data_IF_711227162806
#
_entry.id   IF_711227162806
#
_cell.length_a   1.000
_cell.length_b   1.000
_cell.length_c   1.000
_cell.angle_alpha   90.00
_cell.angle_beta   90.00
_cell.angle_gamma   90.00
#
_symmetry.space_group_name_H-M   'P 1'
#
loop_
_entity.id
_entity.type
_entity.pdbx_description
1 polymer ?
#
# COMPACT_ATOMS: atom_id res chain seq x y z
N UNK A 1 -42.77 11.10 -25.75
CA UNK A 1 -41.12 11.26 -26.14
C UNK A 1 -40.70 11.47 -24.58
N UNK A 2 -39.49 10.37 -24.20
CA UNK A 2 -38.96 10.88 -22.84
C UNK A 2 -38.31 12.06 -22.73
N UNK A 3 -38.30 12.84 -22.18
CA UNK A 3 -37.71 14.45 -21.31
C UNK A 3 -35.97 14.10 -21.53
N UNK A 4 -35.03 14.67 -21.93
CA UNK A 4 -33.96 14.01 -21.69
C UNK A 4 -33.65 14.69 -20.26
N UNK A 5 -33.17 13.26 -19.63
CA UNK A 5 -32.51 12.94 -18.22
C UNK A 5 -31.32 14.50 -17.74
N UNK A 6 -31.81 14.76 -16.30
CA UNK A 6 -31.27 15.67 -16.11
C UNK A 6 -29.80 15.19 -15.76
N UNK A 7 -28.50 15.99 -16.13
CA UNK A 7 -27.37 15.31 -16.18
C UNK A 7 -26.75 15.59 -14.27
N UNK A 8 -27.30 15.75 -13.62
CA UNK A 8 -27.06 15.75 -12.33
C UNK A 8 -27.44 14.01 -11.83
N UNK A 9 -28.96 13.51 -12.32
CA UNK A 9 -29.92 12.28 -11.97
C UNK A 9 -28.94 11.29 -13.29
N UNK A 10 -28.32 11.43 -13.83
CA UNK A 10 -27.60 10.73 -15.17
C UNK A 10 -25.63 10.49 -14.41
N UNK A 11 -25.14 11.71 -13.89
CA UNK A 11 -24.05 11.58 -12.21
C UNK A 11 -24.73 10.45 -11.29
N UNK A 12 -25.90 10.77 -10.63
CA UNK A 12 -26.15 9.97 -9.60
C UNK A 12 -26.18 8.45 -10.27
N UNK A 13 -26.62 7.85 -11.32
CA UNK A 13 -26.70 6.59 -11.63
C UNK A 13 -25.92 6.24 -12.28
N UNK A 14 -24.51 6.79 -12.19
CA UNK A 14 -23.50 6.58 -13.12
C UNK A 14 -22.54 6.05 -11.34
N UNK A 15 -22.84 6.99 -10.59
CA UNK A 15 -21.65 6.85 -9.15
C UNK A 15 -22.12 5.28 -8.42
N UNK A 16 -23.87 5.49 -8.62
CA UNK A 16 -24.63 4.06 -7.79
C UNK A 16 -24.09 2.57 -8.36
N UNK A 17 -24.16 2.83 -9.48
CA UNK A 17 -24.08 1.85 -10.43
C UNK A 17 -21.93 1.49 -10.08
N UNK A 18 -21.30 1.45 -9.93
CA UNK A 18 -19.84 1.41 -9.49
C UNK A 18 -19.51 0.43 -8.60
N UNK A 19 -18.45 -0.56 -8.85
CA UNK A 19 -18.14 -1.65 -7.76
C UNK A 19 -17.35 -0.77 -6.58
N UNK A 20 -17.95 -1.83 -5.39
CA UNK A 20 -17.05 -0.91 -3.89
C UNK A 20 -15.62 -0.45 -4.14
N UNK A 21 -15.17 -1.31 -4.75
CA UNK A 21 -13.51 -0.75 -5.29
C UNK A 21 -13.63 0.60 -5.58
N UNK A 22 -14.66 1.79 -5.70
CA UNK A 22 -14.35 2.99 -6.21
C UNK A 22 -15.35 3.86 -4.93
N UNK A 23 -15.50 2.86 -4.25
CA UNK A 23 -16.52 3.93 -2.63
C UNK A 23 -15.53 5.21 -2.46
N UNK A 24 -14.00 4.90 -1.97
CA UNK A 24 -13.68 5.58 -1.69
C UNK A 24 -13.72 7.26 -2.83
N UNK A 25 -13.20 6.97 -4.14
CA UNK A 25 -13.41 8.36 -5.25
C UNK A 25 -15.29 8.57 -5.04
N UNK A 26 -16.01 7.89 -5.08
CA UNK A 26 -17.31 8.23 -5.27
C UNK A 26 -17.82 8.63 -3.88
N UNK A 27 -17.40 8.70 -2.59
CA UNK A 27 -17.78 9.55 -1.73
C UNK A 27 -17.38 11.02 -1.32
N UNK A 28 -15.83 11.03 -2.74
CA UNK A 28 -14.88 12.34 -2.54
C UNK A 28 -15.79 12.88 -3.42
N UNK A 29 -16.15 12.74 -4.62
CA UNK A 29 -17.16 13.23 -5.91
C UNK A 29 -18.71 13.65 -5.20
N UNK A 30 -18.77 12.91 -4.38
CA UNK A 30 -20.60 13.48 -3.67
C UNK A 30 -20.23 14.59 -3.03
N UNK A 31 -18.89 14.91 -3.07
CA UNK A 31 -18.87 15.97 -1.46
C UNK A 31 -18.96 17.57 -2.58
N UNK A 32 -18.82 17.16 -3.68
CA UNK A 32 -18.51 18.81 -4.82
C UNK A 32 -19.76 19.24 -4.87
N UNK A 33 -19.51 20.57 -5.34
CA UNK A 33 -20.36 21.64 -5.45
C UNK A 33 -20.96 21.29 -6.98
N UNK A 34 -22.36 21.72 -7.16
CA UNK A 34 -23.02 21.72 -8.02
C UNK A 34 -22.28 21.57 -10.00
N UNK A 35 -21.42 23.00 -9.49
CA UNK A 35 -21.08 23.36 -10.78
C UNK A 35 -19.20 22.09 -11.33
N UNK A 36 -18.99 21.88 -10.37
CA UNK A 36 -17.77 20.70 -10.77
C UNK A 36 -18.61 19.50 -10.52
N UNK A 37 -19.81 19.02 -10.18
CA UNK A 37 -20.17 17.77 -10.31
C UNK A 37 -21.24 17.91 -11.95
N UNK A 38 -20.19 17.28 -12.59
CA UNK A 38 -20.52 17.70 -13.74
C UNK A 38 -20.13 15.97 -14.72
N UNK A 39 -20.44 15.31 -15.59
CA UNK A 39 -20.30 14.01 -15.94
C UNK A 39 -19.36 14.25 -16.73
N UNK A 40 -18.51 14.91 -17.41
CA UNK A 40 -16.92 14.73 -17.94
C UNK A 40 -16.35 15.36 -17.12
N UNK A 41 -16.80 15.81 -15.41
CA UNK A 41 -15.01 16.27 -14.68
C UNK A 41 -15.25 14.71 -13.48
N UNK A 42 -16.46 14.07 -13.40
CA UNK A 42 -16.54 12.89 -12.93
C UNK A 42 -15.75 11.87 -13.19
N UNK A 43 -16.10 11.21 -14.81
CA UNK A 43 -15.57 10.78 -15.64
C UNK A 43 -13.70 10.82 -15.92
N UNK A 44 -13.04 12.28 -15.81
CA UNK A 44 -12.08 12.04 -15.41
C UNK A 44 -11.70 11.92 -14.10
N UNK A 45 -11.43 12.31 -13.08
CA UNK A 45 -11.23 11.28 -11.68
C UNK A 45 -11.84 9.99 -11.80
N UNK A 46 -12.94 9.52 -12.26
CA UNK A 46 -13.22 8.15 -12.30
C UNK A 46 -11.88 7.19 -12.82
N UNK A 47 -11.33 7.80 -14.35
CA UNK A 47 -10.13 7.01 -15.02
C UNK A 47 -9.40 7.97 -14.56
N UNK A 48 -8.89 8.58 -13.89
CA UNK A 48 -7.78 9.00 -12.86
C UNK A 48 -7.82 8.01 -11.90
N UNK A 49 -8.64 7.70 -11.33
CA UNK A 49 -8.70 6.66 -9.61
C UNK A 49 -8.85 5.14 -10.06
N UNK A 50 -8.80 4.90 -11.22
CA UNK A 50 -8.74 3.71 -12.06
C UNK A 50 -7.31 3.23 -12.18
N UNK A 51 -6.33 3.92 -12.28
CA UNK A 51 -5.15 4.73 -12.60
C UNK A 51 -4.16 4.12 -10.93
N UNK A 52 -4.61 4.64 -10.15
CA UNK A 52 -4.57 4.72 -8.60
C UNK A 52 -4.81 3.46 -7.94
N UNK A 53 -5.72 2.95 -8.07
CA UNK A 53 -6.32 1.53 -7.46
C UNK A 53 -5.41 0.38 -8.19
N UNK A 54 -5.01 0.53 -9.40
CA UNK A 54 -4.29 -0.51 -9.53
C UNK A 54 -2.86 -0.92 -9.50
N UNK A 55 -2.07 0.47 -9.66
CA UNK A 55 -0.94 0.67 -8.77
C UNK A 55 -1.00 0.11 -6.93
N UNK A 56 -2.36 0.60 -6.40
CA UNK A 56 -2.37 0.18 -5.01
C UNK A 56 -2.74 -1.03 -4.55
N UNK A 57 -3.33 -1.48 -5.81
CA UNK A 57 -2.89 -3.34 -5.99
C UNK A 57 -1.90 -3.42 -5.50
N UNK A 58 -1.00 -3.45 -6.97
CA UNK A 58 0.15 -4.26 -6.81
C UNK A 58 1.10 -3.91 -5.82
N UNK A 59 1.56 -3.04 -5.12
CA UNK A 59 1.77 -2.37 -3.61
C UNK A 59 1.24 -3.11 -2.66
N UNK A 60 -0.10 -3.64 -2.55
CA UNK A 60 -0.56 -4.20 -1.35
C UNK A 60 -0.07 -5.78 -2.06
N UNK A 61 0.32 -6.31 -3.21
CA UNK A 61 0.53 -7.58 -3.52
C UNK A 61 2.21 -7.62 -3.45
N UNK A 62 2.73 -6.80 -3.68
CA UNK A 62 4.19 -6.91 -3.25
C UNK A 62 4.40 -6.89 -2.21
N UNK A 63 3.59 -6.08 -1.09
CA UNK A 63 3.55 -6.37 -0.04
C UNK A 63 3.61 -7.54 1.26
N UNK A 64 2.46 -8.05 0.89
CA UNK A 64 1.71 -9.40 1.02
C UNK A 64 3.04 -10.34 0.52
N UNK A 65 4.03 -10.21 -0.56
CA UNK A 65 4.97 -11.70 -1.12
C UNK A 65 6.04 -10.96 0.19
N UNK A 66 6.26 -9.81 0.55
CA UNK A 66 7.74 -9.45 1.19
C UNK A 66 7.07 -9.85 2.84
N UNK A 67 5.95 -9.96 3.04
CA UNK A 67 5.58 -10.12 4.73
C UNK A 67 5.69 -11.64 4.60
N UNK A 68 4.73 -12.34 3.62
CA UNK A 68 5.37 -14.01 3.71
C UNK A 68 6.39 -14.72 3.53
N UNK A 69 7.65 -13.67 2.78
CA UNK A 69 8.42 -14.04 2.36
C UNK A 69 9.31 -14.05 3.92
N UNK A 70 9.16 -12.83 4.79
CA UNK A 70 10.18 -12.59 5.63
C UNK A 70 9.35 -13.59 6.49
N UNK A 71 8.60 -14.25 6.84
CA UNK A 71 7.66 -15.32 7.57
C UNK A 71 8.06 -16.59 7.24
N UNK A 72 8.90 -16.79 5.79
CA UNK A 72 9.19 -18.17 5.84
C UNK A 72 10.61 -18.21 5.95
N UNK A 73 11.33 -16.82 5.48
CA UNK A 73 12.69 -16.76 6.20
C UNK A 73 13.55 -16.66 7.68
N UNK A 74 12.27 -15.77 8.52
CA UNK A 74 12.61 -16.39 10.22
C UNK A 74 12.44 -17.78 10.11
N UNK A 75 12.45 -18.89 9.52
CA UNK A 75 12.15 -19.91 9.79
C UNK A 75 13.27 -20.93 9.36
N UNK A 76 14.35 -19.91 8.41
CA UNK A 76 15.37 -20.87 7.85
C UNK A 76 16.30 -20.52 9.02
N UNK A 77 16.86 -22.12 9.19
CA UNK A 77 18.17 -22.16 10.41
C UNK A 77 19.62 -22.16 9.20
N UNK A 78 20.31 -21.44 9.84
CA UNK A 78 21.59 -21.11 9.24
C UNK A 78 22.37 -22.58 9.63
N UNK A 79 22.65 -23.37 8.52
CA UNK A 79 24.03 -24.37 8.79
C UNK A 79 25.41 -24.04 9.20
N UNK A 80 25.32 -22.85 9.39
CA UNK A 80 26.89 -22.65 9.69
C UNK A 80 27.45 -21.78 11.32
N UNK A 81 26.07 -20.86 11.87
CA UNK A 81 26.03 -21.06 13.05
C UNK A 81 24.68 -21.10 14.08
N UNK A 82 24.35 -21.59 13.12
CA UNK A 82 22.92 -22.86 14.01
C UNK A 82 21.78 -21.50 14.36
N UNK A 83 21.84 -20.25 14.11
CA UNK A 83 20.61 -19.02 14.35
C UNK A 83 20.23 -19.22 13.42
N UNK A 84 18.43 -18.49 13.60
CA UNK A 84 17.48 -18.69 12.30
C UNK A 84 17.29 -17.39 11.41
N UNK A 85 16.67 -16.85 10.50
CA UNK A 85 16.45 -15.75 9.86
C UNK A 85 17.35 -15.57 8.34
N UNK A 86 18.52 -16.49 8.25
CA UNK A 86 19.41 -16.21 7.27
C UNK A 86 19.68 -17.69 6.74
N UNK A 87 20.12 -17.23 5.15
CA UNK A 87 21.19 -18.64 4.86
C UNK A 87 22.38 -18.28 4.91
N UNK A 88 23.13 -19.25 5.06
CA UNK A 88 24.31 -19.62 5.22
C UNK A 88 25.20 -18.99 4.44
N UNK A 89 24.57 -18.26 3.59
CA UNK A 89 25.68 -17.27 2.29
C UNK A 89 25.27 -16.02 2.38
N UNK A 90 24.40 -15.92 3.61
CA UNK A 90 24.26 -14.64 3.90
C UNK A 90 24.99 -14.33 6.03
N UNK A 91 25.28 -15.32 6.09
CA UNK A 91 26.03 -15.62 7.54
C UNK A 91 26.98 -14.58 8.03
N UNK A 92 27.15 -13.39 8.47
CA UNK A 92 28.19 -12.28 9.10
C UNK A 92 28.98 -13.25 9.54
N UNK A 93 28.65 -14.07 10.32
CA UNK A 93 29.99 -15.01 11.19
C UNK A 93 31.32 -15.51 9.61
N UNK A 94 30.45 -16.05 8.74
CA UNK A 94 31.59 -16.01 7.34
C UNK A 94 32.64 -15.65 6.55
N UNK A 95 32.77 -14.36 7.21
CA UNK A 95 33.67 -13.06 6.84
C UNK A 95 34.22 -12.42 7.92
N UNK A 96 35.69 -13.44 7.72
CA UNK A 96 36.73 -12.86 8.70
C UNK A 96 37.11 -11.72 8.32
N UNK A 97 36.38 -10.51 8.23
CA UNK A 97 37.28 -9.52 8.07
C UNK A 97 36.30 -8.36 9.32
N UNK A 98 36.58 -7.50 9.89
CA UNK A 98 36.10 -7.19 10.79
C UNK A 98 35.38 -5.85 10.44
N UNK A 99 34.23 -5.49 10.80
CA UNK A 99 32.98 -4.65 10.68
C UNK A 99 32.06 -4.46 11.52
N UNK A 100 32.56 -4.19 12.97
CA UNK A 100 32.20 -3.87 14.23
C UNK A 100 30.96 -1.96 14.18
N UNK A 101 29.69 -2.74 13.52
CA UNK A 101 28.80 -1.94 13.93
C UNK A 101 28.59 -1.18 15.19
N UNK A 102 29.17 -0.46 15.99
CA UNK A 102 28.53 -0.15 17.12
C UNK A 102 27.43 -0.02 17.72
N UNK A 103 26.84 -1.23 18.19
CA UNK A 103 25.25 -0.68 18.33
C UNK A 103 25.37 -0.93 20.17
N UNK A 104 25.97 -0.22 20.72
CA UNK A 104 25.75 0.04 22.52
C UNK A 104 25.13 1.20 22.91
N UNK A 105 23.66 0.58 23.48
CA UNK A 105 22.56 2.18 23.61
C UNK A 105 23.41 3.10 25.03
N UNK A 106 22.62 4.25 24.69
CA UNK A 106 22.74 5.27 25.20
C UNK A 106 22.45 5.42 26.59
N UNK A 107 22.49 4.87 27.79
CA UNK A 107 22.12 5.12 29.19
C UNK A 107 23.00 6.06 30.26
N UNK A 108 22.49 6.79 31.23
CA UNK A 108 22.95 7.81 32.18
C UNK A 108 22.09 6.58 33.28
N UNK A 109 22.33 7.05 34.45
CA UNK A 109 22.57 8.02 35.32
C UNK A 109 23.80 7.19 36.62
N UNK A 110 24.54 7.60 37.63
CA UNK A 110 23.81 8.62 38.68
C UNK A 110 25.03 8.86 39.08
N UNK A 111 25.90 9.76 39.74
CA UNK A 111 26.63 10.26 41.37
C UNK A 111 25.78 11.67 41.59
N UNK A 112 25.87 11.99 42.90
CA UNK A 112 25.68 13.12 44.10
C UNK A 112 25.22 14.53 43.44
#
# INVERSE_FOLDING_TARGET
>A
MGKPMEETYQCYQLLKSLSSKFDSIVQNILRWTDKTFKYKNILLELVAEETRIDFRDDLSLQRSQHEMFSMQKSKIKCHHCGKFGHFRRECRNGSTTASSSAGVSKLRPATA
#
